data_IF_091555411696
#
_entry.id   IF_091555411696
#
_cell.length_a   1.000
_cell.length_b   1.000
_cell.length_c   1.000
_cell.angle_alpha   90.00
_cell.angle_beta   90.00
_cell.angle_gamma   90.00
#
_symmetry.space_group_name_H-M   'P 1'
#
loop_
_entity.id
_entity.type
_entity.pdbx_description
1 polymer ?
#
# COMPACT_ATOMS: atom_id res chain seq x y z
N UNK A 1 -47.90 8.17 -3.30
CA UNK A 1 -47.99 7.58 -4.95
C UNK A 1 -46.23 8.71 -5.66
N UNK A 2 -47.12 10.14 -5.04
CA UNK A 2 -46.31 11.45 -5.57
C UNK A 2 -45.06 11.74 -5.16
N UNK A 3 -44.75 11.57 -3.55
CA UNK A 3 -43.66 11.45 -2.78
C UNK A 3 -42.68 10.51 -3.33
N UNK A 4 -42.72 9.06 -3.75
CA UNK A 4 -42.24 7.82 -4.20
C UNK A 4 -41.71 8.06 -5.50
N UNK A 5 -42.61 8.63 -6.25
CA UNK A 5 -41.88 8.91 -7.88
C UNK A 5 -41.19 10.10 -7.99
N UNK A 6 -40.48 11.24 -6.96
CA UNK A 6 -39.77 12.29 -6.75
C UNK A 6 -38.29 11.90 -5.75
N UNK A 7 -38.76 10.71 -4.99
CA UNK A 7 -37.64 10.18 -4.77
C UNK A 7 -36.89 8.92 -5.87
N UNK A 8 -37.40 8.42 -6.66
CA UNK A 8 -37.06 7.56 -7.97
C UNK A 8 -36.27 8.59 -8.52
N UNK A 9 -37.36 9.83 -9.47
CA UNK A 9 -36.49 10.77 -10.49
C UNK A 9 -35.33 11.60 -9.47
N UNK A 10 -35.01 11.88 -8.30
CA UNK A 10 -33.83 11.90 -7.56
C UNK A 10 -32.85 10.95 -7.41
N UNK A 11 -33.07 9.67 -7.30
CA UNK A 11 -32.11 9.21 -7.31
C UNK A 11 -31.04 9.17 -9.33
N UNK A 12 -32.24 9.43 -10.00
CA UNK A 12 -31.78 9.26 -11.64
C UNK A 12 -30.69 10.63 -11.89
N UNK A 13 -30.16 11.45 -10.57
CA UNK A 13 -29.93 13.13 -11.26
C UNK A 13 -28.28 12.54 -10.19
N UNK A 14 -28.19 11.58 -9.97
CA UNK A 14 -26.50 11.54 -9.86
C UNK A 14 -26.07 12.11 -11.73
N UNK A 15 -25.83 13.54 -11.55
CA UNK A 15 -25.27 14.23 -12.70
C UNK A 15 -23.61 13.55 -12.45
N UNK A 16 -23.39 12.97 -13.56
CA UNK A 16 -22.25 12.20 -13.94
C UNK A 16 -21.45 13.62 -14.73
N UNK A 17 -19.95 13.85 -12.98
CA UNK A 17 -19.73 15.07 -13.55
C UNK A 17 -18.22 14.10 -14.56
N UNK A 18 -17.92 14.65 -15.66
CA UNK A 18 -16.74 14.27 -16.45
C UNK A 18 -15.47 14.60 -15.82
N UNK A 19 -14.82 14.27 -15.15
CA UNK A 19 -13.33 14.35 -14.68
C UNK A 19 -12.65 15.38 -15.67
N UNK A 20 -12.24 16.31 -15.45
CA UNK A 20 -11.25 17.36 -16.07
C UNK A 20 -9.83 17.18 -15.91
N UNK A 21 -9.64 16.38 -14.58
CA UNK A 21 -7.98 16.21 -14.54
C UNK A 21 -7.86 14.24 -14.00
N UNK A 22 -6.83 14.02 -14.52
CA UNK A 22 -6.36 12.66 -13.86
C UNK A 22 -6.62 12.64 -12.58
N UNK A 23 -6.33 13.49 -11.59
CA UNK A 23 -6.28 13.41 -10.16
C UNK A 23 -8.05 13.56 -9.62
N UNK A 24 -8.93 13.83 -10.53
CA UNK A 24 -10.44 13.76 -10.28
C UNK A 24 -10.60 12.85 -10.37
N UNK A 25 -10.10 11.73 -10.68
CA UNK A 25 -10.57 10.33 -10.56
C UNK A 25 -10.46 9.28 -9.29
N UNK A 26 -9.16 9.75 -8.35
CA UNK A 26 -8.48 9.46 -7.36
C UNK A 26 -9.81 10.21 -6.34
N UNK A 27 -11.14 8.93 -5.53
CA UNK A 27 -11.71 9.29 -4.90
C UNK A 27 -11.29 9.77 -3.33
N UNK A 28 -9.97 9.71 -2.83
CA UNK A 28 -9.76 10.17 -1.90
C UNK A 28 -9.70 11.59 -1.47
N UNK A 29 -10.36 11.80 -0.16
CA UNK A 29 -10.75 13.55 -0.41
C UNK A 29 -9.64 13.56 1.36
N UNK A 30 -9.55 13.05 1.80
CA UNK A 30 -8.06 13.04 3.33
C UNK A 30 -7.42 12.38 3.16
N UNK A 31 -6.18 12.85 3.90
CA UNK A 31 -5.02 12.42 4.32
C UNK A 31 -4.94 12.43 5.97
N UNK A 32 -4.51 11.35 6.68
CA UNK A 32 -4.15 11.98 7.85
C UNK A 32 -2.66 11.28 8.50
N UNK A 33 -1.80 12.03 9.34
CA UNK A 33 -0.26 11.32 9.54
C UNK A 33 -0.29 10.30 9.75
N UNK A 34 -1.08 9.80 10.47
CA UNK A 34 -1.33 8.23 10.92
C UNK A 34 -1.84 7.26 10.26
N UNK A 35 -1.63 7.39 8.50
CA UNK A 35 -2.31 6.58 7.46
C UNK A 35 -3.43 6.29 7.34
N UNK A 36 -4.56 7.06 7.81
CA UNK A 36 -5.79 7.31 7.89
C UNK A 36 -6.27 7.75 6.48
N UNK A 37 -6.90 7.52 5.90
CA UNK A 37 -7.15 7.74 4.34
C UNK A 37 -9.23 7.80 4.58
N UNK A 38 -9.20 8.87 3.69
CA UNK A 38 -11.25 9.14 3.68
C UNK A 38 -11.35 9.07 2.37
N UNK A 39 -12.47 8.15 2.41
CA UNK A 39 -13.33 9.04 1.17
C UNK A 39 -14.75 8.65 1.21
N UNK A 40 -15.41 9.41 1.03
CA UNK A 40 -17.14 9.85 1.24
C UNK A 40 -17.09 9.55 3.02
N UNK A 41 -17.81 8.82 3.50
CA UNK A 41 -17.80 8.56 4.52
C UNK A 41 -16.96 7.37 5.31
N UNK A 42 -16.76 7.15 4.59
CA UNK A 42 -15.36 5.47 4.57
C UNK A 42 -13.92 5.98 5.22
N UNK A 43 -13.54 5.63 6.19
CA UNK A 43 -12.32 5.70 6.15
C UNK A 43 -11.46 4.31 6.43
N UNK A 44 -10.19 4.17 5.65
CA UNK A 44 -9.56 3.60 5.18
C UNK A 44 -8.04 3.23 6.12
N UNK A 45 -7.64 2.38 6.64
CA UNK A 45 -6.22 2.08 6.92
C UNK A 45 -5.64 1.10 6.76
N UNK A 46 -4.68 1.54 6.29
CA UNK A 46 -3.47 0.20 5.59
C UNK A 46 -2.52 -0.72 6.97
N UNK A 47 -1.97 -1.86 6.78
CA UNK A 47 -0.83 -2.73 7.34
C UNK A 47 -0.36 -3.00 6.09
N UNK A 48 1.23 -3.24 6.34
CA UNK A 48 2.12 -3.87 5.44
C UNK A 48 2.17 -4.97 6.34
N UNK A 49 2.34 -6.44 5.62
CA UNK A 49 2.57 -7.91 6.31
C UNK A 49 3.93 -8.61 5.57
N UNK A 50 4.08 -9.22 6.12
CA UNK A 50 5.66 -10.00 5.61
C UNK A 50 4.65 -11.80 5.23
N UNK A 51 5.81 -12.41 4.36
CA UNK A 51 5.21 -13.77 4.23
C UNK A 51 5.53 -14.70 5.50
N UNK A 52 4.83 -15.75 5.32
CA UNK A 52 5.23 -16.77 6.62
C UNK A 52 5.77 -18.11 5.80
N UNK A 53 6.62 -18.46 6.16
CA UNK A 53 7.28 -20.11 5.85
C UNK A 53 6.66 -21.29 5.68
N UNK A 54 5.16 -20.73 4.48
CA UNK A 54 4.03 -21.87 4.76
C UNK A 54 4.77 -23.62 3.84
N UNK A 55 5.94 -23.10 2.62
CA UNK A 55 6.17 -24.05 1.84
C UNK A 55 6.93 -25.62 2.91
N UNK A 56 7.91 -25.01 3.88
CA UNK A 56 8.60 -25.65 4.17
C UNK A 56 8.03 -26.40 5.84
N UNK A 57 6.91 -25.51 5.73
CA UNK A 57 5.93 -26.42 7.54
C UNK A 57 5.22 -27.62 7.22
N UNK A 58 5.65 -28.18 8.11
CA UNK A 58 4.69 -29.85 8.58
C UNK A 58 3.62 -29.93 8.22
N UNK A 59 2.67 -31.26 7.51
CA UNK A 59 1.37 -31.02 7.35
C UNK A 59 0.55 -30.05 8.61
N UNK A 60 0.87 -30.48 10.09
CA UNK A 60 0.20 -29.87 11.21
C UNK A 60 0.11 -28.55 11.07
N UNK A 61 1.51 -28.15 10.98
CA UNK A 61 1.77 -26.62 11.39
C UNK A 61 0.66 -25.83 10.00
N UNK A 62 0.76 -26.21 8.84
CA UNK A 62 -0.05 -26.49 7.57
C UNK A 62 -1.62 -25.61 8.13
N UNK A 63 -1.85 -26.84 8.80
CA UNK A 63 -3.10 -26.54 9.19
C UNK A 63 -3.60 -25.83 9.97
N UNK A 64 -2.34 -25.28 11.31
CA UNK A 64 -2.79 -24.92 12.10
C UNK A 64 -2.64 -23.20 11.79
N UNK A 65 -1.73 -23.01 10.75
CA UNK A 65 -1.63 -21.77 10.06
C UNK A 65 -3.26 -21.44 9.23
N UNK A 66 -3.61 -22.08 8.78
CA UNK A 66 -4.77 -22.06 8.06
C UNK A 66 -6.44 -21.48 8.97
N UNK A 67 -6.01 -22.52 10.36
CA UNK A 67 -6.89 -22.17 11.34
C UNK A 67 -6.38 -20.44 11.81
N UNK A 68 -5.27 -20.04 12.05
CA UNK A 68 -4.90 -19.05 12.51
C UNK A 68 -5.45 -17.71 11.65
N UNK A 69 -5.32 -17.92 10.12
CA UNK A 69 -5.71 -16.79 9.54
C UNK A 69 -7.15 -17.14 9.17
N UNK A 70 -8.11 -18.31 9.21
CA UNK A 70 -9.45 -17.96 8.87
C UNK A 70 -9.88 -16.93 10.68
N UNK A 71 -8.98 -17.34 11.54
CA UNK A 71 -9.76 -16.67 13.00
C UNK A 71 -9.41 -15.35 13.05
N UNK A 72 -7.95 -14.92 12.22
CA UNK A 72 -7.87 -13.51 11.90
C UNK A 72 -8.50 -12.71 10.94
N UNK A 73 -9.46 -13.58 9.83
CA UNK A 73 -10.27 -13.05 9.28
C UNK A 73 -12.03 -12.81 9.77
N UNK A 74 -12.06 -13.83 10.77
CA UNK A 74 -13.50 -13.85 11.36
C UNK A 74 -13.39 -12.70 12.24
N UNK A 75 -12.11 -12.47 12.68
CA UNK A 75 -11.68 -11.69 14.04
C UNK A 75 -12.63 -10.03 13.41
N UNK A 76 -12.61 -9.70 11.89
CA UNK A 76 -12.87 -8.51 11.86
C UNK A 76 -13.92 -8.30 11.37
N UNK A 77 -15.03 -7.27 11.73
CA UNK A 77 -16.13 -6.35 11.98
C UNK A 77 -16.87 -7.08 10.46
N UNK A 78 -18.15 -7.38 10.17
CA UNK A 78 -19.01 -7.56 9.52
C UNK A 78 -19.25 -6.25 8.54
N UNK A 79 -19.19 -5.05 9.05
CA UNK A 79 -19.37 -4.12 8.88
C UNK A 79 -17.87 -2.88 8.06
N UNK A 80 -16.82 -4.24 8.00
CA UNK A 80 -15.55 -3.56 7.61
C UNK A 80 -14.94 -4.12 6.14
N UNK A 81 -15.15 -3.71 5.30
CA UNK A 81 -14.27 -4.05 4.47
C UNK A 81 -12.89 -4.56 4.58
N UNK A 82 -12.87 -5.40 3.79
CA UNK A 82 -10.83 -6.28 3.98
C UNK A 82 -10.25 -6.05 2.39
N UNK A 83 -9.70 -5.33 2.22
CA UNK A 83 -9.01 -5.55 0.50
C UNK A 83 -7.30 -6.20 0.79
N UNK A 84 -7.28 -7.20 0.41
CA UNK A 84 -5.48 -7.65 0.23
C UNK A 84 -4.87 -7.10 -0.61
N UNK A 85 -3.72 -6.77 -0.71
CA UNK A 85 -3.36 -5.80 -1.69
C UNK A 85 -1.75 -6.50 -2.14
N UNK A 86 -1.50 -7.33 -3.06
CA UNK A 86 0.02 -7.62 -3.32
C UNK A 86 0.48 -6.69 -4.68
N UNK A 87 1.66 -5.65 -4.17
CA UNK A 87 2.08 -5.44 -5.06
C UNK A 87 3.31 -5.77 -5.88
N UNK A 88 3.63 -6.01 -6.47
CA UNK A 88 5.18 -6.71 -7.35
C UNK A 88 5.64 -5.20 -8.07
N UNK A 89 7.14 -4.67 -7.22
CA UNK A 89 7.60 -3.80 -7.91
C UNK A 89 9.09 -4.24 -8.54
N UNK A 90 9.53 -3.51 -9.48
CA UNK A 90 10.70 -3.92 -9.75
C UNK A 90 12.18 -3.66 -8.60
N UNK A 91 13.00 -4.20 -8.29
CA UNK A 91 13.98 -3.87 -7.17
C UNK A 91 14.32 -2.68 -7.81
N UNK A 92 14.53 -1.23 -7.54
CA UNK A 92 15.56 -0.70 -7.53
C UNK A 92 17.19 -1.11 -7.32
N UNK A 93 17.96 -1.10 -8.39
CA UNK A 93 19.85 -1.37 -8.48
C UNK A 93 20.28 -0.22 -7.83
N UNK A 94 20.10 0.62 -7.59
CA UNK A 94 20.76 0.95 -6.66
C UNK A 94 20.58 1.39 -5.17
N UNK A 95 19.13 0.74 -4.99
CA UNK A 95 19.08 1.11 -3.27
C UNK A 95 19.31 -0.55 -3.06
N UNK A 96 19.39 -1.37 -4.07
CA UNK A 96 19.79 -2.73 -3.78
C UNK A 96 21.10 -2.92 -3.41
N UNK A 97 22.11 -2.33 -4.52
CA UNK A 97 23.82 -2.64 -4.05
C UNK A 97 24.34 -1.53 -2.66
N UNK A 98 24.00 -0.64 -2.28
CA UNK A 98 23.74 -0.04 -1.40
C UNK A 98 23.74 -0.60 0.20
N UNK A 99 22.10 -1.70 0.27
CA UNK A 99 21.74 -2.34 0.82
C UNK A 99 22.45 -3.68 1.51
N UNK A 100 22.76 -4.72 0.36
CA UNK A 100 22.66 -5.73 0.31
C UNK A 100 24.51 -6.10 0.11
N UNK A 101 25.19 -5.29 -0.74
CA UNK A 101 26.26 -5.40 -1.24
C UNK A 101 27.10 -5.10 -0.23
N UNK A 102 27.93 -6.64 0.15
CA UNK A 102 29.72 -5.55 1.34
C UNK A 102 30.39 -4.41 0.92
N UNK A 103 30.39 -3.62 1.38
CA UNK A 103 31.42 -2.41 1.65
C UNK A 103 32.86 -2.84 1.20
N UNK A 104 33.67 -2.49 0.50
CA UNK A 104 34.87 -2.97 -0.07
C UNK A 104 35.83 -2.02 1.21
N UNK A 105 36.67 -2.53 1.77
CA UNK A 105 37.59 -1.99 3.00
C UNK A 105 38.69 -1.40 2.46
N UNK A 106 39.56 -2.33 1.29
CA UNK A 106 40.75 -1.75 0.47
C UNK A 106 41.62 -2.86 1.62
N UNK A 107 41.49 -3.88 2.12
CA UNK A 107 42.26 -5.04 2.46
C UNK A 107 42.59 -6.68 1.18
N UNK A 108 43.10 -7.25 2.25
CA UNK A 108 43.53 -8.41 1.33
C UNK A 108 42.13 -9.37 0.90
N UNK A 109 41.00 -9.30 1.62
CA UNK A 109 39.81 -9.85 1.55
C UNK A 109 38.59 -9.56 0.36
N UNK A 110 39.21 -8.37 0.13
CA UNK A 110 38.19 -7.47 -0.76
C UNK A 110 38.01 -8.15 -2.33
N UNK A 111 38.42 -9.24 -2.63
CA UNK A 111 38.82 -10.35 -3.47
C UNK A 111 37.61 -11.00 -3.34
N UNK A 112 37.38 -11.65 -2.39
CA UNK A 112 36.49 -12.88 -1.74
C UNK A 112 34.89 -11.60 -1.60
N UNK A 113 35.18 -10.72 -1.41
CA UNK A 113 34.23 -9.47 -1.46
C UNK A 113 33.10 -9.42 -2.38
N UNK A 114 34.30 -9.33 -3.39
CA UNK A 114 33.80 -9.13 -4.68
C UNK A 114 33.22 -9.92 -5.52
N UNK A 115 33.26 -11.34 -5.16
CA UNK A 115 33.17 -12.60 -5.59
C UNK A 115 31.91 -12.66 -5.30
N UNK A 116 31.81 -12.65 -3.85
CA UNK A 116 30.50 -12.38 -3.01
C UNK A 116 29.22 -11.59 -3.79
N UNK A 117 29.59 -10.46 -3.71
CA UNK A 117 28.55 -9.19 -4.36
C UNK A 117 28.54 -9.63 -5.81
N UNK A 118 29.09 -10.44 -6.43
CA UNK A 118 29.14 -10.70 -7.71
C UNK A 118 27.95 -11.68 -7.86
N UNK A 119 27.76 -12.47 -6.98
CA UNK A 119 27.03 -14.00 -6.98
C UNK A 119 25.68 -13.26 -6.48
N UNK A 120 25.84 -12.57 -5.37
CA UNK A 120 24.46 -11.45 -5.30
C UNK A 120 23.59 -10.78 -6.11
N UNK A 121 24.51 -10.20 -6.66
CA UNK A 121 24.04 -9.68 -8.36
C UNK A 121 23.32 -10.61 -9.10
N UNK A 122 24.16 -11.60 -9.43
CA UNK A 122 23.79 -12.38 -10.83
C UNK A 122 22.59 -12.94 -10.13
N UNK A 123 22.05 -13.36 -8.57
CA UNK A 123 20.80 -14.13 -8.07
C UNK A 123 19.84 -12.85 -8.06
N UNK A 124 20.50 -11.41 -8.08
CA UNK A 124 19.36 -10.52 -7.90
C UNK A 124 18.69 -10.20 -9.51
N UNK A 125 19.87 -10.71 -10.23
CA UNK A 125 19.23 -9.86 -11.89
C UNK A 125 18.41 -11.71 -12.44
N UNK A 126 19.09 -12.81 -12.07
CA UNK A 126 18.25 -13.88 -12.70
C UNK A 126 17.14 -14.34 -12.16
N UNK A 127 16.06 -13.52 -10.69
CA UNK A 127 15.29 -13.54 -9.95
C UNK A 127 14.00 -12.59 -10.69
N UNK A 128 14.13 -11.80 -11.78
CA UNK A 128 14.15 -10.80 -12.61
C UNK A 128 13.87 -9.48 -11.65
N UNK A 129 14.29 -9.75 -10.60
CA UNK A 129 14.64 -8.31 -9.49
C UNK A 129 12.94 -7.81 -9.45
N UNK A 130 12.12 -8.62 -9.04
CA UNK A 130 10.66 -8.16 -8.65
C UNK A 130 10.65 -8.65 -6.95
N UNK A 131 10.39 -7.31 -6.64
CA UNK A 131 10.02 -7.98 -4.81
C UNK A 131 8.47 -7.52 -4.77
N UNK A 132 7.85 -8.44 -3.95
CA UNK A 132 6.91 -8.84 -3.53
C UNK A 132 6.36 -7.98 -2.17
N UNK A 133 5.64 -7.22 -2.15
CA UNK A 133 5.01 -6.40 -1.04
C UNK A 133 3.45 -6.61 -0.87
N UNK A 134 2.86 -6.94 0.10
CA UNK A 134 1.90 -7.17 0.84
C UNK A 134 1.25 -6.68 1.60
N UNK A 135 -0.22 -6.12 1.44
CA UNK A 135 -0.49 -5.17 2.23
C UNK A 135 -2.44 -5.67 2.47
N UNK A 136 -2.37 -5.10 3.94
CA UNK A 136 -3.87 -5.20 4.05
C UNK A 136 -4.71 -4.32 4.38
N UNK A 137 -5.74 -3.77 3.63
CA UNK A 137 -6.42 -2.43 3.67
C UNK A 137 -7.25 -3.16 4.46
N UNK A 138 -8.09 -1.99 5.55
CA UNK A 138 -9.41 -2.27 6.72
C UNK A 138 -10.28 -1.01 5.80
N UNK A 139 -11.22 -0.94 5.78
CA UNK A 139 -12.07 -0.05 5.66
C UNK A 139 -13.20 0.17 6.23
N UNK A 140 -13.75 1.21 6.86
CA UNK A 140 -15.00 1.11 7.61
C UNK A 140 -16.13 2.27 7.56
N UNK A 141 -17.04 2.37 7.34
CA UNK A 141 -17.89 3.66 7.66
C UNK A 141 -17.87 4.49 8.72
N UNK A 142 -17.27 5.09 9.34
CA UNK A 142 -17.46 5.61 10.66
C UNK A 142 -18.45 7.47 10.51
N UNK A 143 -18.66 8.32 11.54
CA UNK A 143 -19.29 9.03 11.88
C UNK A 143 -18.26 10.62 11.45
N UNK A 144 -16.83 9.97 12.21
CA UNK A 144 -16.07 10.83 12.27
C UNK A 144 -14.39 10.47 12.26
N UNK A 145 -13.28 11.20 12.24
CA UNK A 145 -12.25 10.84 12.53
C UNK A 145 -11.72 9.96 13.48
N UNK A 146 -12.13 10.77 14.71
CA UNK A 146 -11.81 10.00 15.98
C UNK A 146 -12.53 8.76 16.42
N UNK A 147 -13.56 8.81 16.06
CA UNK A 147 -14.20 7.22 16.08
C UNK A 147 -13.75 6.48 14.81
N UNK A 148 -12.92 6.74 13.82
CA UNK A 148 -12.42 5.62 13.27
C UNK A 148 -10.94 5.50 13.61
N UNK A 149 -10.13 6.94 14.42
CA UNK A 149 -9.27 6.40 14.93
C UNK A 149 -8.83 5.27 16.40
N UNK A 150 -9.89 5.56 17.11
CA UNK A 150 -10.77 4.48 18.17
C UNK A 150 -10.66 3.33 17.47
N UNK A 151 -11.18 2.63 16.19
CA UNK A 151 -11.35 1.80 15.82
C UNK A 151 -10.01 0.83 15.42
N UNK A 152 -9.43 1.97 14.64
CA UNK A 152 -8.39 1.37 13.94
C UNK A 152 -7.26 1.08 15.13
N UNK A 153 -6.80 1.92 16.21
CA UNK A 153 -6.55 1.62 17.40
C UNK A 153 -6.48 0.47 17.81
N UNK A 154 -7.69 -0.31 18.28
CA UNK A 154 -8.21 -1.70 18.84
C UNK A 154 -8.20 -2.75 17.36
N UNK A 155 -8.61 -2.87 16.43
CA UNK A 155 -8.72 -3.52 15.00
C UNK A 155 -7.22 -3.66 14.68
N UNK A 156 -6.21 -2.46 14.85
CA UNK A 156 -4.59 -2.68 14.45
C UNK A 156 -3.81 -3.28 15.35
N UNK A 157 -3.96 -3.43 16.88
CA UNK A 157 -3.83 -3.97 17.82
C UNK A 157 -3.66 -5.70 17.78
N UNK A 158 -5.24 -5.97 17.20
CA UNK A 158 -5.53 -7.73 17.63
C UNK A 158 -4.78 -7.81 15.80
N UNK A 159 -5.14 -7.02 15.18
CA UNK A 159 -4.44 -7.34 13.54
C UNK A 159 -2.91 -8.09 13.49
N UNK A 160 -2.43 -7.10 14.60
CA UNK A 160 -0.42 -6.90 14.72
C UNK A 160 -0.42 -8.54 15.27
N UNK A 161 -1.38 -8.67 16.41
CA UNK A 161 -1.15 -9.78 17.38
C UNK A 161 -1.56 -11.10 16.33
N UNK A 162 -2.35 -11.42 15.04
CA UNK A 162 -2.93 -12.45 14.98
C UNK A 162 -1.73 -12.96 13.84
N UNK A 163 -1.20 -11.78 13.58
CA UNK A 163 -0.04 -11.83 12.27
C UNK A 163 1.25 -12.34 12.84
N UNK A 164 1.58 -11.76 14.40
CA UNK A 164 2.24 -12.27 14.92
C UNK A 164 2.36 -13.88 15.16
N UNK A 165 0.88 -14.27 15.25
CA UNK A 165 1.15 -15.28 16.07
C UNK A 165 0.75 -16.19 14.53
N UNK A 166 0.86 -16.00 13.49
CA UNK A 166 1.21 -16.71 11.77
C UNK A 166 2.48 -16.81 12.02
N UNK A 167 3.75 -15.58 12.64
CA UNK A 167 4.89 -15.61 11.89
C UNK A 167 5.20 -15.10 10.85
N UNK A 168 4.11 -13.88 10.95
CA UNK A 168 4.40 -12.84 9.81
C UNK A 168 4.46 -11.52 10.95
N UNK A 169 5.19 -10.81 10.75
CA UNK A 169 5.58 -9.21 10.83
C UNK A 169 4.36 -8.51 10.15
N UNK A 170 3.64 -7.61 10.76
CA UNK A 170 3.14 -6.73 10.45
C UNK A 170 2.95 -5.76 11.11
N UNK A 171 3.04 -4.63 10.29
CA UNK A 171 3.40 -3.13 10.91
C UNK A 171 2.34 -2.12 10.25
N UNK A 172 1.85 -0.81 11.10
CA UNK A 172 0.89 0.00 10.31
C UNK A 172 1.23 0.71 9.56
N UNK A 173 0.83 1.29 8.21
CA UNK A 173 1.58 2.28 7.28
C UNK A 173 1.26 3.67 7.51
N UNK A 174 1.84 4.32 7.66
CA UNK A 174 1.91 6.26 7.73
C UNK A 174 1.23 6.93 6.54
N UNK A 175 1.12 8.06 6.41
CA UNK A 175 0.66 8.38 4.63
C UNK A 175 1.48 8.29 4.17
N UNK A 176 2.89 8.73 4.12
CA UNK A 176 4.26 8.65 3.61
C UNK A 176 4.02 7.42 2.45
N UNK A 177 3.95 6.29 3.47
CA UNK A 177 4.15 5.12 3.22
C UNK A 177 3.23 4.82 1.92
N UNK A 178 2.01 5.04 2.20
CA UNK A 178 0.51 4.73 1.24
C UNK A 178 0.71 5.42 0.20
N UNK A 179 1.00 6.57 0.31
CA UNK A 179 1.22 7.43 -0.94
C UNK A 179 2.36 7.26 -1.83
N UNK A 180 3.09 6.26 -1.39
CA UNK A 180 4.40 5.65 -2.18
C UNK A 180 3.88 4.47 -2.96
N UNK A 181 3.10 3.47 -2.56
CA UNK A 181 2.42 2.35 -2.73
C UNK A 181 1.52 2.79 -3.75
N UNK A 182 0.71 4.28 -3.92
CA UNK A 182 -0.33 4.90 -4.72
C UNK A 182 0.58 5.52 -5.93
N UNK A 183 1.66 6.13 -5.74
CA UNK A 183 2.50 6.49 -6.74
C UNK A 183 3.35 5.79 -7.43
N UNK A 184 3.97 4.74 -6.96
CA UNK A 184 4.67 3.55 -7.48
C UNK A 184 3.21 2.91 -8.70
N UNK A 185 1.92 3.04 -8.53
CA UNK A 185 1.17 2.47 -9.28
C UNK A 185 0.72 2.69 -10.03
N UNK A 186 0.40 4.48 -10.56
CA UNK A 186 0.10 5.44 -11.17
C UNK A 186 1.35 5.90 -12.00
N UNK A 187 2.75 5.90 -10.95
CA UNK A 187 4.15 6.35 -12.34
C UNK A 187 4.94 5.34 -11.92
N UNK A 188 4.76 4.70 -12.70
CA UNK A 188 5.47 3.11 -13.04
C UNK A 188 6.92 3.69 -14.05
N UNK A 189 7.91 3.81 -13.01
CA UNK A 189 9.41 3.75 -13.56
C UNK A 189 9.71 4.77 -12.95
N UNK A 190 8.85 5.97 -12.24
CA UNK A 190 9.26 7.09 -11.43
C UNK A 190 9.65 6.43 -9.93
N UNK A 191 9.75 5.86 -9.54
CA UNK A 191 9.65 4.91 -8.01
C UNK A 191 10.93 5.42 -7.35
N UNK A 192 11.76 6.04 -8.05
CA UNK A 192 13.02 6.83 -7.03
C UNK A 192 12.47 7.94 -6.92
N UNK A 193 11.67 8.70 -7.70
CA UNK A 193 11.36 10.39 -7.30
C UNK A 193 10.55 10.38 -6.87
N UNK A 194 9.93 9.65 -5.78
CA UNK A 194 9.14 9.58 -4.85
C UNK A 194 10.18 10.31 -3.74
N UNK A 195 9.62 11.54 -3.15
CA UNK A 195 9.57 12.33 -2.51
C UNK A 195 8.33 12.98 -1.73
N UNK A 196 8.12 12.72 -0.33
CA UNK A 196 6.73 13.06 0.45
C UNK A 196 7.32 13.96 1.58
N UNK A 197 6.87 15.02 1.54
CA UNK A 197 7.21 16.46 2.40
C UNK A 197 5.69 16.82 3.00
N UNK A 198 5.35 16.33 4.07
CA UNK A 198 3.88 17.13 4.56
C UNK A 198 3.74 18.68 4.55
N UNK A 199 5.02 19.33 4.37
CA UNK A 199 4.88 20.11 4.58
C UNK A 199 4.79 21.19 3.12
N UNK A 200 5.18 20.34 2.43
CA UNK A 200 4.77 21.08 0.68
C UNK A 200 2.85 20.74 0.28
N UNK A 201 2.21 20.29 1.33
CA UNK A 201 0.96 20.51 1.03
C UNK A 201 0.22 21.05 1.98
N UNK A 202 0.60 22.17 2.98
CA UNK A 202 0.25 23.24 3.18
C UNK A 202 0.52 24.77 2.38
N UNK A 203 1.31 24.59 1.27
CA UNK A 203 1.35 25.45 0.36
C UNK A 203 0.47 25.93 -0.27
N UNK A 204 0.06 27.03 -1.11
CA UNK A 204 -0.86 27.29 -1.83
C UNK A 204 -0.71 26.62 -2.77
N UNK A 205 -2.07 26.09 -3.68
CA UNK A 205 -1.65 24.96 -4.96
C UNK A 205 -1.32 23.60 -5.30
N UNK A 206 -0.73 23.38 -3.88
CA UNK A 206 -0.43 21.64 -3.61
C UNK A 206 -1.59 20.83 -3.21
N UNK A 207 -1.72 19.55 -3.49
CA UNK A 207 -2.63 18.89 -3.10
C UNK A 207 -1.85 17.84 -2.71
N UNK A 208 -2.26 16.52 -2.19
CA UNK A 208 -1.42 15.08 -1.36
C UNK A 208 -1.63 14.06 -3.25
N UNK A 209 -2.77 14.91 -3.77
CA UNK A 209 -2.58 13.95 -5.26
C UNK A 209 -1.95 14.10 -6.23
N UNK A 210 -0.89 15.03 -6.13
CA UNK A 210 0.69 15.79 -6.95
C UNK A 210 1.24 14.62 -6.66
N UNK A 211 1.53 13.52 -5.43
CA UNK A 211 2.33 13.00 -5.23
C UNK A 211 1.80 11.59 -5.65
N UNK A 212 0.68 10.90 -5.83
CA UNK A 212 0.20 10.15 -6.88
C UNK A 212 0.08 10.06 -7.87
N UNK A 213 -0.21 11.52 -8.60
CA UNK A 213 -0.20 11.24 -10.21
C UNK A 213 -0.31 12.51 -10.75
N UNK A 214 0.50 12.84 -12.07
CA UNK A 214 0.12 13.60 -12.69
C UNK A 214 -1.47 14.12 -13.09
N UNK A 215 -1.49 15.60 -13.15
CA UNK A 215 -2.93 16.34 -13.45
C UNK A 215 -3.45 16.12 -14.78
N UNK A 216 -2.45 15.92 -15.63
CA UNK A 216 -2.83 15.56 -17.29
C UNK A 216 -1.88 14.45 -17.77
N UNK A 217 -2.28 13.86 -18.73
CA UNK A 217 -1.86 12.58 -19.32
C UNK A 217 -1.88 13.19 -21.14
N UNK A 218 -0.99 14.06 -21.58
CA UNK A 218 -1.16 14.01 -22.93
C UNK A 218 -1.00 12.25 -23.51
N UNK A 219 -1.65 11.94 -25.05
CA UNK A 219 -1.31 10.97 -25.59
C UNK A 219 -0.49 11.63 -27.23
N UNK A 220 0.35 11.28 -26.74
CA UNK A 220 1.16 11.35 -28.28
C UNK A 220 1.01 10.53 -29.05
N UNK A 221 0.54 10.83 -30.07
CA UNK A 221 0.52 9.50 -31.24
C UNK A 221 1.80 8.64 -31.71
N UNK A 222 3.10 9.27 -31.59
CA UNK A 222 4.32 8.70 -31.21
C UNK A 222 4.65 7.77 -30.59
N UNK A 223 3.84 7.45 -29.79
CA UNK A 223 4.42 6.44 -28.55
C UNK A 223 3.05 5.40 -28.10
N UNK A 224 3.12 4.71 -29.43
CA UNK A 224 2.37 3.61 -29.10
C UNK A 224 2.62 2.10 -29.48
#
# INVERSE_FOLDING_TARGET
MIKTLKNLLKQDKERYSVPRKVQDIIPIQRIWKDGIFQVGNRFSKTYKFSDINYLVASREDKEAMFLAYSELLNSLDSGATTKITINNRRLNKANFEQSILMPMRGDSRDVYRKEYNQMLLDKATGANGIIQEKYITISVAKKDIEEARTYFARVGADLISHFAALGSKCTEMHAGEKLRVLHDFYRQGEEAAFHFDPQDMMKKGHDFKDYICHDSIEKNSDYL
#
